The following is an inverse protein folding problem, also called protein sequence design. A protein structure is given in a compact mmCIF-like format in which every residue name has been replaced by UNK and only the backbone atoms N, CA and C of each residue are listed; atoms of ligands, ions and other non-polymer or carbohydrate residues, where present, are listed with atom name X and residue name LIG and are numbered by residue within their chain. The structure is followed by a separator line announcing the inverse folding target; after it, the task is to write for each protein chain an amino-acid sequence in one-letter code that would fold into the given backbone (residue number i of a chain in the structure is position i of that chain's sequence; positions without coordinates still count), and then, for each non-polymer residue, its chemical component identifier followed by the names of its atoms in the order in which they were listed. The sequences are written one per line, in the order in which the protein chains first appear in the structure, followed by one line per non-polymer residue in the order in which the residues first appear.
data_IF_694032551363
#
_entry.id   IF_694032551363
#
_cell.length_a   1.000
_cell.length_b   1.000
_cell.length_c   1.000
_cell.angle_alpha   90.00
_cell.angle_beta   90.00
_cell.angle_gamma   90.00
#
_symmetry.space_group_name_H-M   'P 1'
#
loop_
_entity.id
_entity.type
_entity.pdbx_description
1 polymer ?
#
# COMPACT_ATOMS: atom_id res chain seq x y z
N UNK A 1 -6.69 -60.27 -4.85
CA UNK A 1 -6.37 -59.42 -6.25
C UNK A 1 -7.99 -58.93 -6.32
N UNK A 2 -8.32 -57.89 -5.77
CA UNK A 2 -9.82 -57.20 -6.20
C UNK A 2 -9.77 -56.40 -7.27
N UNK A 3 -10.34 -57.54 -8.48
CA UNK A 3 -10.93 -57.10 -10.29
C UNK A 3 -11.83 -56.98 -10.03
N UNK A 4 -12.78 -55.79 -9.39
CA UNK A 4 -13.57 -55.27 -9.60
C UNK A 4 -13.52 -54.16 -10.87
N UNK A 5 -14.56 -54.04 -11.96
CA UNK A 5 -14.71 -52.75 -12.40
C UNK A 5 -14.45 -51.72 -11.93
N UNK A 6 -13.58 -50.34 -12.53
CA UNK A 6 -13.29 -49.26 -12.24
C UNK A 6 -14.32 -48.69 -11.13
N UNK A 7 -14.96 -48.17 -10.49
CA UNK A 7 -16.17 -47.79 -10.18
C UNK A 7 -16.33 -46.45 -10.61
N UNK A 8 -17.66 -46.22 -11.45
CA UNK A 8 -17.59 -45.07 -12.15
C UNK A 8 -17.89 -43.89 -11.10
N UNK A 9 -17.37 -42.44 -11.50
CA UNK A 9 -17.41 -41.33 -11.02
C UNK A 9 -18.73 -41.33 -10.17
N UNK A 10 -18.67 -40.94 -8.44
CA UNK A 10 -19.63 -41.45 -7.54
C UNK A 10 -20.81 -40.59 -8.13
N UNK A 11 -21.87 -40.67 -7.91
CA UNK A 11 -23.61 -39.67 -8.40
C UNK A 11 -23.67 -38.67 -8.28
N UNK A 12 -23.14 -38.19 -6.94
CA UNK A 12 -23.02 -36.91 -6.39
C UNK A 12 -21.65 -35.79 -6.67
N UNK A 13 -22.34 -34.89 -6.53
CA UNK A 13 -20.74 -33.61 -6.99
C UNK A 13 -20.22 -33.81 -5.42
N UNK A 14 -18.96 -33.93 -5.34
CA UNK A 14 -18.20 -33.36 -4.26
C UNK A 14 -18.30 -32.00 -3.54
N UNK A 15 -18.45 -30.88 -4.46
CA UNK A 15 -19.66 -29.63 -3.52
C UNK A 15 -20.77 -30.06 -2.45
N UNK A 16 -21.82 -31.19 -3.56
CA UNK A 16 -22.41 -31.30 -2.65
C UNK A 16 -22.31 -32.30 -1.22
N UNK A 17 -21.16 -33.29 -1.41
CA UNK A 17 -21.26 -33.83 -0.40
C UNK A 17 -20.12 -33.37 0.97
N UNK A 18 -19.72 -31.76 0.77
CA UNK A 18 -18.81 -30.54 1.46
C UNK A 18 -20.20 -29.96 2.29
N UNK A 19 -21.48 -30.12 1.45
CA UNK A 19 -22.26 -29.52 2.27
C UNK A 19 -22.85 -29.75 4.22
N UNK A 20 -23.38 -28.83 4.70
CA UNK A 20 -23.66 -29.14 5.99
C UNK A 20 -25.36 -30.63 5.76
N UNK A 21 -25.08 -31.32 7.20
CA UNK A 21 -25.76 -32.28 7.00
C UNK A 21 -27.25 -31.69 6.89
N UNK A 22 -27.76 -30.28 7.23
CA UNK A 22 -28.86 -30.24 7.54
C UNK A 22 -29.48 -30.25 6.03
N UNK A 23 -28.61 -29.43 4.99
CA UNK A 23 -28.61 -28.97 3.64
C UNK A 23 -28.47 -30.48 2.84
N UNK A 24 -28.27 -31.20 2.97
CA UNK A 24 -28.29 -32.65 2.91
C UNK A 24 -27.00 -33.19 2.44
N UNK A 25 -25.96 -32.87 2.87
CA UNK A 25 -24.46 -33.00 2.40
C UNK A 25 -24.43 -33.91 3.86
N UNK A 26 -22.55 -34.36 3.58
CA UNK A 26 -22.39 -35.28 4.31
C UNK A 26 -21.38 -34.70 5.37
N UNK A 27 -21.29 -33.38 5.30
CA UNK A 27 -20.47 -33.02 5.91
C UNK A 27 -18.88 -33.02 5.79
N UNK A 28 -18.64 -33.04 4.58
CA UNK A 28 -17.18 -33.70 3.99
C UNK A 28 -16.66 -32.25 4.21
N UNK A 29 -15.07 -32.54 4.67
CA UNK A 29 -14.42 -31.34 4.79
C UNK A 29 -13.65 -30.79 3.69
N UNK A 30 -13.89 -29.66 3.36
CA UNK A 30 -13.55 -29.15 1.73
C UNK A 30 -12.06 -28.61 2.45
N UNK A 31 -10.76 -29.68 1.89
CA UNK A 31 -9.73 -29.38 2.16
C UNK A 31 -9.58 -27.76 1.08
N UNK A 32 -9.80 -27.80 0.21
CA UNK A 32 -9.79 -26.35 -0.72
C UNK A 32 -10.30 -25.29 0.07
N UNK A 33 -10.96 -25.22 0.60
CA UNK A 33 -12.20 -23.96 1.02
C UNK A 33 -10.94 -24.11 2.85
N UNK A 34 -10.52 -24.82 3.79
CA UNK A 34 -9.64 -25.13 4.67
C UNK A 34 -8.39 -24.42 4.21
N UNK A 35 -7.51 -25.18 3.32
CA UNK A 35 -6.37 -24.45 2.41
C UNK A 35 -6.33 -22.90 2.50
N UNK A 36 -7.60 -22.47 2.02
CA UNK A 36 -7.60 -20.55 1.15
C UNK A 36 -8.28 -20.05 2.85
N UNK A 37 -8.68 -20.43 3.88
CA UNK A 37 -8.80 -19.70 4.96
C UNK A 37 -7.35 -20.12 5.68
N UNK A 38 -6.47 -20.74 5.82
CA UNK A 38 -5.09 -20.52 5.98
C UNK A 38 -4.14 -20.03 5.86
N UNK A 39 -4.33 -19.53 4.81
CA UNK A 39 -3.86 -18.17 3.84
C UNK A 39 -4.06 -17.30 3.61
N UNK A 40 -5.51 -17.47 4.52
CA UNK A 40 -6.55 -16.10 4.58
C UNK A 40 -5.73 -15.21 6.14
N UNK A 41 -5.59 -16.25 7.02
CA UNK A 41 -4.84 -16.10 8.24
C UNK A 41 -3.66 -15.72 8.19
N UNK A 42 -2.52 -15.97 7.54
CA UNK A 42 -1.34 -15.82 7.02
C UNK A 42 -1.62 -14.25 6.65
N UNK A 43 -2.37 -14.10 5.42
CA UNK A 43 -2.73 -12.80 5.10
C UNK A 43 -2.75 -11.46 6.22
N UNK A 44 -3.74 -11.83 6.80
CA UNK A 44 -4.27 -11.05 8.16
C UNK A 44 -3.27 -10.90 9.28
N UNK A 45 -2.12 -11.93 9.35
CA UNK A 45 -1.02 -11.65 10.02
C UNK A 45 0.23 -10.75 9.30
N UNK A 46 0.34 -10.72 7.69
CA UNK A 46 0.76 -9.93 7.33
C UNK A 46 0.15 -8.52 7.03
N UNK A 47 -0.94 -8.38 7.21
CA UNK A 47 -1.70 -7.37 7.25
C UNK A 47 -1.68 -6.82 8.97
N UNK A 48 -1.11 -6.78 9.36
CA UNK A 48 -0.84 -6.48 10.71
C UNK A 48 0.24 -5.49 10.85
N UNK A 49 0.05 -4.21 10.49
CA UNK A 49 0.63 -3.06 10.38
C UNK A 49 1.05 -1.93 11.85
N UNK A 50 0.48 -2.68 12.78
CA UNK A 50 1.19 -2.23 14.51
C UNK A 50 2.40 -2.99 15.16
N UNK A 51 2.42 -2.06 15.80
CA UNK A 51 3.66 -3.12 16.92
C UNK A 51 4.10 -4.87 17.15
N UNK A 52 2.69 -4.62 16.77
CA UNK A 52 2.71 -6.41 16.56
C UNK A 52 2.92 -7.27 15.54
N UNK A 53 3.50 -6.39 14.30
CA UNK A 53 3.43 -6.79 13.18
C UNK A 53 4.80 -8.42 12.78
N UNK A 54 4.43 -9.10 12.73
CA UNK A 54 5.43 -10.21 13.06
C UNK A 54 6.53 -10.18 12.01
N UNK A 55 8.10 -10.26 12.53
CA UNK A 55 9.07 -10.44 11.67
C UNK A 55 9.20 -10.96 10.14
N UNK A 56 8.39 -11.99 10.18
CA UNK A 56 8.08 -11.99 8.68
C UNK A 56 7.52 -11.63 7.46
N UNK A 57 6.96 -11.02 7.95
CA UNK A 57 6.38 -9.97 7.13
C UNK A 57 6.74 -9.06 6.88
N UNK A 58 8.15 -8.52 7.24
CA UNK A 58 9.27 -7.71 6.74
C UNK A 58 9.74 -8.14 5.78
N UNK A 59 9.94 -9.23 5.90
CA UNK A 59 10.77 -10.22 4.57
C UNK A 59 10.02 -10.72 3.32
N UNK A 60 8.78 -10.40 3.64
CA UNK A 60 7.54 -10.58 2.18
C UNK A 60 7.34 -8.88 2.01
N UNK A 61 7.52 -8.13 2.59
CA UNK A 61 7.66 -6.84 1.85
C UNK A 61 8.70 -6.61 1.11
N UNK A 62 10.44 -7.35 1.15
CA UNK A 62 10.96 -7.14 0.40
C UNK A 62 10.99 -8.04 -0.31
N UNK A 63 10.36 -9.29 -0.27
CA UNK A 63 9.83 -10.20 -1.31
C UNK A 63 9.11 -9.83 -2.33
N UNK A 64 8.00 -9.23 -2.00
CA UNK A 64 6.93 -8.49 -2.77
C UNK A 64 7.79 -7.21 -3.75
N UNK A 65 8.81 -6.81 -3.29
CA UNK A 65 9.46 -5.83 -3.60
C UNK A 65 10.15 -5.98 -4.81
N UNK A 66 11.03 -7.15 -4.79
CA UNK A 66 11.88 -7.67 -5.81
C UNK A 66 10.97 -8.31 -6.99
N UNK A 67 10.57 -8.22 -6.79
CA UNK A 67 9.47 -8.94 -7.88
C UNK A 67 8.18 -8.05 -8.16
N UNK A 68 7.81 -6.95 -7.91
CA UNK A 68 7.34 -5.95 -8.50
C UNK A 68 6.89 -6.09 -10.07
N UNK A 69 5.42 -6.02 -10.39
CA UNK A 69 5.30 -6.29 -12.11
C UNK A 69 5.81 -4.61 -11.89
N UNK A 70 5.49 -4.60 -14.12
CA UNK A 70 5.73 -3.28 -14.46
C UNK A 70 4.42 -2.62 -14.95
N UNK A 71 3.20 -3.04 -14.57
CA UNK A 71 1.95 -2.41 -14.97
C UNK A 71 1.92 -1.42 -13.88
N UNK A 72 1.75 -1.09 -12.98
CA UNK A 72 2.24 0.30 -11.85
C UNK A 72 3.27 1.22 -12.69
N UNK A 73 4.27 0.61 -13.85
CA UNK A 73 5.28 1.78 -14.28
C UNK A 73 6.93 1.53 -13.58
N UNK A 74 7.73 2.09 -13.84
CA UNK A 74 8.95 1.80 -13.59
C UNK A 74 9.33 2.20 -12.07
N UNK A 75 8.58 1.47 -11.20
CA UNK A 75 8.59 1.71 -9.90
C UNK A 75 9.76 1.61 -9.21
N UNK A 76 10.35 2.80 -8.64
CA UNK A 76 11.79 2.57 -7.98
C UNK A 76 11.65 1.89 -6.78
N UNK A 77 12.82 1.02 -6.67
CA UNK A 77 12.67 0.34 -5.14
C UNK A 77 12.53 0.88 -4.28
N UNK A 78 13.47 2.24 -3.75
CA UNK A 78 13.13 3.10 -2.00
C UNK A 78 11.70 3.24 -2.51
N UNK A 79 10.59 3.14 -3.41
CA UNK A 79 9.27 3.54 -3.14
C UNK A 79 8.37 2.58 -2.85
N UNK A 80 9.10 1.19 -2.45
CA UNK A 80 8.45 -0.31 -2.41
C UNK A 80 8.19 -0.32 -1.39
N UNK A 81 7.06 -0.35 -0.30
CA UNK A 81 6.90 -0.69 1.13
C UNK A 81 5.80 -1.87 0.81
N UNK A 82 4.57 -1.12 0.93
CA UNK A 82 3.85 -2.83 0.74
C UNK A 82 2.54 -2.70 -0.25
N UNK A 83 2.43 -3.65 -0.67
CA UNK A 83 1.57 -4.02 -2.16
C UNK A 83 -0.26 -3.52 -1.66
N UNK A 84 -0.40 -3.76 -0.42
CA UNK A 84 -1.98 -3.44 0.09
C UNK A 84 -1.87 -1.91 0.73
N UNK A 85 -0.71 -1.30 0.31
CA UNK A 85 -1.02 0.21 0.68
C UNK A 85 -0.30 0.83 -0.43
N UNK A 86 -0.17 0.47 -1.51
CA UNK A 86 0.07 1.37 -3.04
C UNK A 86 -0.49 0.38 -4.00
N UNK A 87 -0.42 1.39 -4.94
CA UNK A 87 -0.71 0.85 -6.18
C UNK A 87 -0.03 0.26 -7.09
N UNK A 88 0.30 -1.57 -6.59
CA UNK A 88 1.55 -1.85 -7.16
C UNK A 88 1.33 -3.55 -6.81
N UNK A 89 1.64 -4.11 -7.77
CA UNK A 89 1.39 -5.58 -7.37
C UNK A 89 3.13 -6.35 -7.23
N UNK A 90 3.42 -7.36 -7.05
CA UNK A 90 3.97 -8.56 -7.34
C UNK A 90 3.62 -9.73 -8.39
N UNK A 91 4.66 -9.95 -9.19
CA UNK A 91 4.16 -10.98 -10.14
C UNK A 91 3.74 -12.43 -9.55
N UNK A 92 2.55 -12.86 -9.69
CA UNK A 92 2.10 -13.50 -9.14
C UNK A 92 2.21 -15.15 -10.37
N UNK A 93 2.38 -14.88 -11.67
CA UNK A 93 2.37 -15.86 -12.25
C UNK A 93 3.17 -17.12 -12.39
N UNK A 94 3.15 -18.21 -13.13
CA UNK A 94 3.89 -19.22 -12.89
C UNK A 94 5.58 -19.24 -12.86
N UNK A 95 5.34 -18.59 -13.94
CA UNK A 95 7.15 -18.15 -14.03
C UNK A 95 7.65 -16.79 -13.11
N UNK A 96 6.96 -16.41 -12.52
CA UNK A 96 7.81 -15.68 -11.45
C UNK A 96 8.30 -16.77 -10.30
N UNK A 97 9.70 -16.09 -9.61
CA UNK A 97 10.49 -16.64 -8.89
C UNK A 97 10.05 -16.36 -7.29
N UNK A 98 8.78 -15.52 -7.22
CA UNK A 98 7.83 -15.55 -5.99
C UNK A 98 7.82 -16.89 -5.24
N UNK A 99 8.02 -17.67 -4.31
CA UNK A 99 7.87 -18.60 -3.17
C UNK A 99 6.66 -18.89 -3.61
N UNK A 100 6.14 -20.33 -4.04
CA UNK A 100 4.61 -20.41 -4.25
C UNK A 100 3.52 -20.56 -2.82
N UNK A 101 4.00 -20.40 -1.61
CA UNK A 101 2.97 -20.09 -0.98
C UNK A 101 2.32 -18.29 -0.67
N UNK A 102 3.19 -17.70 -0.88
CA UNK A 102 3.29 -16.38 -1.52
C UNK A 102 2.33 -15.60 -2.36
N UNK A 103 2.30 -16.80 -3.44
CA UNK A 103 1.60 -16.66 -4.87
C UNK A 103 0.37 -16.81 -4.71
N UNK A 104 0.01 -18.15 -3.60
CA UNK A 104 -1.36 -18.39 -3.52
C UNK A 104 -1.73 -17.10 -2.29
N UNK A 105 -0.95 -16.81 -1.35
CA UNK A 105 -1.22 -15.77 -0.63
C UNK A 105 -2.29 -14.57 -1.43
N UNK A 106 -1.33 -14.37 -2.21
CA UNK A 106 -2.12 -12.74 -2.70
C UNK A 106 -2.92 -13.24 -4.19
N UNK A 107 -3.08 -14.69 -4.82
CA UNK A 107 -4.41 -14.66 -5.36
C UNK A 107 -4.99 -15.06 -4.54
N UNK A 108 -5.42 -15.65 -3.38
CA UNK A 108 -6.35 -15.67 -2.50
C UNK A 108 -6.78 -13.98 -2.15
N UNK A 109 -6.29 -13.51 -1.88
CA UNK A 109 -6.40 -12.13 -1.72
C UNK A 109 -7.25 -11.29 -2.51
N UNK A 110 -6.54 -11.53 -3.73
CA UNK A 110 -7.08 -10.84 -5.11
C UNK A 110 -8.73 -11.81 -5.18
N UNK A 111 -8.66 -13.14 -5.23
CA UNK A 111 -10.23 -13.81 -5.10
C UNK A 111 -10.84 -13.44 -4.21
N UNK A 112 -10.14 -12.71 -2.71
CA UNK A 112 -11.44 -12.24 -1.73
C UNK A 112 -11.35 -10.98 -1.83
N UNK A 113 -11.44 -10.13 -2.84
CA UNK A 113 -11.20 -8.78 -2.86
C UNK A 113 -10.74 -8.21 -1.76
N UNK A 114 -9.31 -8.68 -0.75
CA UNK A 114 -8.61 -8.39 0.23
C UNK A 114 -8.03 -6.36 -0.11
N UNK A 115 -8.48 -5.85 0.29
CA UNK A 115 -7.96 -4.48 0.19
C UNK A 115 -7.59 -3.55 1.39
N UNK A 116 -6.97 -2.27 1.64
CA UNK A 116 -6.81 -1.85 2.72
C UNK A 116 -8.18 -0.53 2.04
N UNK A 117 -9.56 -1.11 2.78
CA UNK A 117 -10.51 0.07 2.75
C UNK A 117 -10.83 0.25 4.59
N UNK A 118 -10.63 1.69 4.58
CA UNK A 118 -11.34 2.16 5.68
C UNK A 118 -12.23 2.86 5.64
N UNK A 119 -13.40 2.90 6.27
CA UNK A 119 -14.77 3.29 6.07
C UNK A 119 -14.10 4.76 7.05
N UNK A 120 -13.26 4.94 8.14
CA UNK A 120 -12.96 6.12 8.72
C UNK A 120 -11.34 5.79 9.03
N UNK A 121 -10.84 6.97 8.62
CA UNK A 121 -9.26 6.83 9.01
C UNK A 121 -9.03 8.34 9.41
N UNK A 122 -8.46 8.09 11.01
CA UNK A 122 -7.88 9.41 11.95
C UNK A 122 -6.70 9.99 10.82
N UNK A 123 -6.42 11.33 11.53
CA UNK A 123 -5.31 11.97 10.79
C UNK A 123 -3.90 11.31 10.92
N UNK A 124 -3.83 10.73 12.00
CA UNK A 124 -2.75 9.89 12.25
C UNK A 124 -2.31 8.57 11.42
N UNK A 125 -3.59 7.78 10.92
CA UNK A 125 -3.49 7.05 10.15
C UNK A 125 -3.21 6.73 8.42
N UNK A 126 -3.75 8.48 8.00
CA UNK A 126 -3.23 9.14 7.10
C UNK A 126 -2.14 9.49 6.86
N UNK A 127 -1.61 10.02 8.00
CA UNK A 127 0.07 10.74 7.71
C UNK A 127 0.72 9.34 7.64
N UNK A 128 0.57 8.32 8.47
CA UNK A 128 1.23 7.13 8.11
C UNK A 128 1.14 6.27 6.87
N UNK A 129 0.70 6.73 5.90
CA UNK A 129 0.01 6.02 4.85
C UNK A 129 1.51 6.46 3.64
N UNK A 130 1.66 5.56 2.97
CA UNK A 130 3.28 6.14 2.06
C UNK A 130 2.68 7.00 0.63
N UNK A 131 3.63 7.80 0.04
CA UNK A 131 2.75 8.86 -0.25
C UNK A 131 3.22 8.44 -2.12
N UNK A 132 4.12 7.48 -2.24
CA UNK A 132 4.67 6.83 -3.15
C UNK A 132 3.88 5.87 -3.69
N UNK A 133 3.00 5.75 -5.41
CA UNK A 133 2.30 5.26 -5.54
C UNK A 133 1.23 4.97 -4.65
N UNK A 134 0.24 6.04 -4.08
CA UNK A 134 -0.45 5.90 -2.88
C UNK A 134 -1.70 5.60 -3.08
N UNK A 135 -2.09 4.80 -2.64
CA UNK A 135 -3.68 4.11 -2.66
C UNK A 135 -4.97 5.10 -3.82
N UNK A 136 -4.83 6.35 -3.03
CA UNK A 136 -5.70 7.28 -3.53
C UNK A 136 -5.33 8.18 -4.84
N UNK A 137 -3.96 7.55 -5.56
CA UNK A 137 -3.71 8.43 -6.39
C UNK A 137 -4.44 8.48 -7.57
N UNK A 138 -4.66 9.88 -8.02
CA UNK A 138 -5.28 9.88 -9.21
C UNK A 138 -4.28 10.06 -10.66
N UNK A 139 -4.83 9.45 -11.59
CA UNK A 139 -3.89 9.86 -12.92
C UNK A 139 -2.45 10.81 -12.83
N UNK A 140 -2.88 12.29 -12.54
CA UNK A 140 -1.61 13.08 -12.34
C UNK A 140 -0.78 12.47 -11.10
N UNK A 141 -0.97 12.62 -10.47
CA UNK A 141 0.15 11.46 -8.87
C UNK A 141 0.75 10.58 -9.08
N UNK A 142 0.19 9.74 -10.32
CA UNK A 142 1.25 8.48 -10.58
C UNK A 142 1.84 9.53 -11.66
N UNK A 143 1.37 9.97 -12.66
CA UNK A 143 2.88 10.90 -13.50
C UNK A 143 4.23 11.62 -12.53
N UNK A 144 3.45 11.88 -11.20
CA UNK A 144 4.63 12.86 -10.60
C UNK A 144 5.87 11.68 -9.37
N UNK A 145 5.33 10.70 -9.82
CA UNK A 145 5.92 9.88 -8.75
C UNK A 145 7.57 9.62 -8.98
N UNK A 146 8.06 9.98 -10.69
CA UNK A 146 9.46 9.47 -11.10
C UNK A 146 9.76 10.43 -11.85
N UNK A 147 9.11 12.18 -11.40
CA UNK A 147 9.92 13.14 -12.35
C UNK A 147 10.76 13.25 -11.18
N UNK A 148 12.17 14.67 -11.42
CA UNK A 148 13.57 14.11 -10.83
C UNK A 148 13.23 14.83 -9.45
N UNK A 149 12.45 16.14 -9.35
CA UNK A 149 12.36 16.61 -7.96
C UNK A 149 11.89 15.44 -7.05
N UNK A 150 10.57 15.05 -7.71
CA UNK A 150 9.88 13.36 -6.77
C UNK A 150 11.26 12.78 -6.43
N UNK A 151 11.94 12.38 -7.11
CA UNK A 151 13.04 11.07 -6.67
C UNK A 151 13.80 11.93 -6.10
N UNK A 152 14.36 13.48 -5.82
CA UNK A 152 14.92 14.34 -5.11
C UNK A 152 14.09 14.70 -3.77
N UNK A 153 13.27 14.50 -3.69
CA UNK A 153 12.19 14.50 -2.68
C UNK A 153 12.34 13.12 -1.58
N UNK A 154 12.17 11.85 -2.35
CA UNK A 154 12.74 10.37 -1.72
C UNK A 154 14.22 10.38 -1.28
N UNK A 155 15.07 10.31 -2.24
CA UNK A 155 16.73 10.17 -2.23
C UNK A 155 17.22 11.19 -1.23
N UNK A 156 17.11 12.76 -1.39
CA UNK A 156 17.96 13.46 -0.92
C UNK A 156 17.14 14.23 0.92
N UNK A 157 16.17 14.06 0.53
CA UNK A 157 14.66 14.58 1.33
C UNK A 157 14.22 13.47 2.59
N UNK A 158 14.40 12.34 1.96
CA UNK A 158 14.10 10.99 2.82
C UNK A 158 12.39 11.12 3.29
N UNK A 159 11.59 11.63 2.02
CA UNK A 159 10.53 11.69 1.85
C UNK A 159 9.79 10.28 1.56
N UNK A 160 9.12 9.84 2.56
CA UNK A 160 8.64 7.90 2.24
C UNK A 160 6.87 8.26 2.63
N UNK A 161 6.33 8.93 3.89
CA UNK A 161 5.40 8.92 4.21
C UNK A 161 4.66 10.15 3.95
N UNK A 162 3.03 10.22 3.80
CA UNK A 162 2.59 11.42 4.05
C UNK A 162 2.63 12.61 5.06
N UNK A 163 2.96 12.10 5.91
CA UNK A 163 3.68 13.32 6.90
C UNK A 163 5.05 13.86 6.74
N UNK A 164 6.14 12.95 6.19
CA UNK A 164 7.15 13.63 5.56
C UNK A 164 7.22 14.67 4.89
N UNK A 165 5.85 14.54 3.85
CA UNK A 165 5.58 15.35 2.41
C UNK A 165 5.16 16.38 3.21
N UNK A 166 4.02 16.50 3.90
CA UNK A 166 3.70 17.42 5.13
C UNK A 166 4.64 18.55 5.77
N UNK A 167 5.44 17.97 6.33
CA UNK A 167 6.60 18.56 6.89
C UNK A 167 7.54 19.53 6.42
N UNK A 168 7.79 19.25 4.86
CA UNK A 168 8.20 19.49 3.54
C UNK A 168 7.48 20.67 3.09
N UNK A 169 6.37 20.62 3.40
CA UNK A 169 5.64 21.74 2.80
C UNK A 169 5.07 23.10 3.84
N UNK A 170 5.74 22.60 4.89
CA UNK A 170 5.41 23.61 5.94
C UNK A 170 6.14 24.56 6.68
N UNK A 171 7.47 24.43 5.68
CA UNK A 171 8.37 24.98 6.40
C UNK A 171 8.44 26.73 6.00
N UNK A 172 8.96 27.02 7.05
CA UNK A 172 8.64 28.71 7.12
C UNK A 172 9.52 29.67 5.53
N UNK A 173 10.46 29.60 5.06
CA UNK A 173 11.26 30.08 3.92
C UNK A 173 9.96 29.23 2.86
N UNK A 174 9.15 28.26 2.81
CA UNK A 174 8.32 28.24 1.60
C UNK A 174 7.11 28.61 1.86
N UNK A 175 6.41 28.76 2.96
CA UNK A 175 5.34 29.61 3.44
C UNK A 175 5.68 30.73 3.13
N UNK A 176 6.14 31.61 3.14
CA UNK A 176 6.52 33.12 2.58
C UNK A 176 7.28 33.16 1.38
N UNK A 177 7.52 32.39 1.18
CA UNK A 177 8.26 31.96 -1.04
C UNK A 177 6.35 32.53 -1.56
N UNK A 178 5.58 31.61 -0.68
CA UNK A 178 3.95 31.10 -1.07
C UNK A 178 2.81 32.44 -0.91
N UNK A 179 3.82 33.25 0.18
CA UNK A 179 2.53 34.62 0.84
C UNK A 179 3.34 35.88 -0.06
N UNK A 180 3.94 35.65 -1.15
CA UNK A 180 5.09 36.93 -1.54
C UNK A 180 4.11 36.72 -3.00
N UNK A 181 3.24 35.90 -3.36
CA UNK A 181 1.93 35.73 -3.95
C UNK A 181 2.44 36.16 -5.75
N UNK A 182 3.76 35.82 -5.92
CA UNK A 182 4.38 35.75 -7.19
C UNK A 182 5.06 33.90 -7.65
N UNK A 183 4.99 33.68 -8.74
CA UNK A 183 5.51 32.21 -9.31
C UNK A 183 6.52 32.02 -9.09
N UNK A 184 7.74 33.15 -8.71
CA UNK A 184 9.50 33.19 -8.86
C UNK A 184 9.55 32.20 -7.21
N UNK A 185 10.17 31.05 -7.32
CA UNK A 185 10.76 30.48 -6.17
C UNK A 185 12.07 30.93 -6.33
N UNK A 186 12.64 32.12 -5.05
CA UNK A 186 14.36 31.96 -4.64
C UNK A 186 14.91 30.64 -5.09
N UNK A 187 16.30 30.81 -5.84
CA UNK A 187 17.05 29.53 -5.52
C UNK A 187 18.15 29.24 -4.77
N UNK A 188 18.36 30.71 -3.60
CA UNK A 188 19.00 30.42 -2.83
C UNK A 188 18.32 30.90 -1.52
N UNK A 189 18.30 30.24 -1.07
CA UNK A 189 17.58 30.28 0.66
C UNK A 189 18.67 30.09 1.53
N UNK A 190 18.80 30.75 2.60
CA UNK A 190 19.90 30.37 3.51
C UNK A 190 19.37 29.53 4.70
N UNK A 191 18.21 29.86 4.79
CA UNK A 191 17.79 28.99 6.03
C UNK A 191 18.49 27.38 5.91
N UNK A 192 18.32 27.29 7.67
CA UNK A 192 18.94 25.90 8.48
C UNK A 192 18.72 24.72 7.29
N UNK A 193 17.43 24.47 7.17
CA UNK A 193 16.64 22.89 6.33
C UNK A 193 17.10 22.84 5.00
N UNK A 194 16.91 24.30 3.92
CA UNK A 194 17.95 24.35 2.85
C UNK A 194 18.93 24.20 3.00
N UNK A 195 19.95 24.53 3.71
CA UNK A 195 21.62 24.48 3.81
C UNK A 195 21.69 23.15 3.94
N UNK A 196 20.88 22.10 5.04
CA UNK A 196 21.02 20.84 5.44
C UNK A 196 20.67 20.21 3.93
N UNK A 197 19.65 20.47 3.29
CA UNK A 197 19.07 19.53 2.02
C UNK A 197 20.23 20.03 1.02
N UNK A 198 20.99 20.78 0.79
CA UNK A 198 22.20 21.11 -0.02
C UNK A 198 23.26 20.25 0.21
N UNK A 199 23.31 20.16 2.03
CA UNK A 199 24.00 19.25 2.08
C UNK A 199 24.34 17.71 1.38
N UNK A 200 22.99 17.56 1.64
CA UNK A 200 22.60 15.89 1.32
C UNK A 200 22.39 16.04 -0.37
N UNK A 201 22.47 17.21 -0.98
CA UNK A 201 22.64 16.81 -2.33
C UNK A 201 21.57 17.24 -3.24
N UNK A 202 20.81 18.20 -2.29
CA UNK A 202 19.79 18.85 -2.96
C UNK A 202 20.10 20.32 -4.11
N UNK A 203 19.89 20.48 -5.22
CA UNK A 203 20.23 21.55 -5.67
C UNK A 203 19.03 22.62 -5.90
N UNK A 204 17.87 22.50 -5.19
CA UNK A 204 16.84 22.94 -5.56
C UNK A 204 15.74 23.03 -4.18
N UNK A 205 16.18 22.96 -3.15
CA UNK A 205 15.08 22.69 -1.98
C UNK A 205 13.97 23.67 -1.98
N UNK A 206 13.89 25.03 -2.54
CA UNK A 206 12.34 25.46 -2.58
C UNK A 206 11.44 24.87 -3.52
N UNK A 207 12.06 23.79 -4.73
CA UNK A 207 11.63 23.77 -6.26
C UNK A 207 10.91 22.20 -5.50
N UNK A 208 11.22 21.54 -4.41
CA UNK A 208 10.70 20.49 -4.06
C UNK A 208 9.94 20.47 -3.04
N UNK A 209 9.90 21.46 -2.02
CA UNK A 209 9.20 21.83 -1.13
C UNK A 209 7.63 22.28 -2.11
N UNK A 210 7.89 23.42 -3.43
CA UNK A 210 6.48 23.86 -3.90
C UNK A 210 6.08 21.99 -4.59
N UNK A 211 6.87 21.31 -5.24
CA UNK A 211 6.34 19.58 -5.71
C UNK A 211 6.01 19.07 -4.36
N UNK A 212 6.41 19.41 -3.37
CA UNK A 212 5.90 18.52 -1.95
C UNK A 212 4.37 18.81 -2.18
N UNK A 213 4.04 20.18 -2.20
CA UNK A 213 2.28 21.00 -2.17
C UNK A 213 1.75 20.43 -3.13
N UNK A 214 2.07 20.43 -4.48
CA UNK A 214 1.61 19.91 -5.56
C UNK A 214 1.40 18.38 -5.10
N UNK A 215 2.30 17.54 -4.68
CA UNK A 215 2.30 16.02 -4.67
C UNK A 215 1.23 15.73 -3.55
N UNK A 216 0.63 16.66 -2.22
CA UNK A 216 -0.06 16.65 -1.46
C UNK A 216 -1.49 17.01 -1.85
N UNK A 217 -1.44 17.90 -2.87
CA UNK A 217 -2.79 18.28 -3.30
C UNK A 217 -3.03 17.54 -4.10
N UNK A 218 -2.87 16.73 -4.90
CA UNK A 218 -3.13 15.59 -5.78
C UNK A 218 -3.89 14.10 -4.90
N UNK A 219 -4.04 14.20 -3.43
CA UNK A 219 -3.96 12.82 -2.53
C UNK A 219 -5.69 13.50 -2.89
N UNK A 220 -6.92 12.29 -3.04
CA UNK A 220 -7.84 12.14 -3.27
C UNK A 220 -8.51 12.88 -0.93
N UNK A 221 -9.38 13.51 -1.04
CA UNK A 221 -9.72 13.70 0.37
C UNK A 221 -9.62 12.55 1.43
N UNK A 222 -10.95 11.33 0.97
CA UNK A 222 -10.88 10.47 1.94
C UNK A 222 -9.19 9.95 2.31
N UNK A 223 -8.47 10.28 1.92
CA UNK A 223 -6.87 9.74 2.51
C UNK A 223 -5.80 11.43 2.65
N UNK A 224 -6.95 12.27 2.61
CA UNK A 224 -6.20 13.77 2.99
C UNK A 224 -5.97 13.79 4.41
N UNK A 225 -4.60 14.19 5.18
CA UNK A 225 -4.32 14.04 6.48
C UNK A 225 -5.39 15.56 6.95
N UNK A 226 -5.30 16.52 6.26
CA UNK A 226 -6.05 17.83 6.01
C UNK A 226 -7.37 17.50 6.16
N UNK A 227 -8.20 16.47 5.57
CA UNK A 227 -9.39 16.50 5.29
C UNK A 227 -10.41 15.66 6.43
N UNK A 228 -10.97 16.49 7.10
CA UNK A 228 -11.58 15.89 8.18
C UNK A 228 -12.67 14.63 7.75
N UNK A 229 -12.37 13.05 8.67
CA UNK A 229 -13.13 11.97 8.68
C UNK A 229 -14.70 12.19 9.13
N UNK A 230 -15.42 11.28 8.17
CA UNK A 230 -16.53 11.42 8.42
C UNK A 230 -17.27 11.36 9.93
N UNK A 231 -18.37 12.37 10.42
CA UNK A 231 -18.71 12.26 11.74
C UNK A 231 -19.25 11.01 11.74
N UNK A 232 -19.14 10.01 12.42
CA UNK A 232 -19.65 8.99 13.17
C UNK A 232 -20.58 9.13 14.77
N UNK A 233 -21.79 9.01 13.97
CA UNK A 233 -22.77 9.05 15.13
C UNK A 233 -22.58 7.90 16.08
N UNK A 234 -21.53 7.34 16.15
CA UNK A 234 -21.45 5.92 16.42
C UNK A 234 -20.14 6.37 17.90
N UNK A 235 -20.08 7.00 18.66
CA UNK A 235 -19.51 7.26 19.62
C UNK A 235 -20.18 6.57 21.31
N UNK A 236 -20.43 5.29 20.75
CA UNK A 236 -20.41 4.75 21.91
C UNK A 236 -19.83 3.51 21.73
N UNK A 237 -18.45 3.25 22.15
CA UNK A 237 -17.93 2.44 22.57
C UNK A 237 -16.78 3.07 23.85
N UNK A 238 -17.16 2.70 25.37
CA UNK A 238 -16.65 2.68 26.62
C UNK A 238 -15.28 2.11 26.34
N UNK A 239 -13.94 2.73 26.75
CA UNK A 239 -12.60 2.40 26.82
C UNK A 239 -12.98 1.09 27.67
#
# INVERSE_FOLDING_TARGET
MWDGPSPGPPPVSMDAMCRPVDEGGLGLLDLRARNQAIELVWLRRYLTLSDKRPMWAYAVDVLFSLYATKDAGAIQHPAQINTFLQSWSPAIHHASPLPEYLKRMMANAKKHRVSFEAIKLDKASKDALPIWYHLGAVRKLRRLNNSPTSRCLRDNHGVVLVADLARVTRRECHAEARAAANDYLPDACDCAECTQDRANGCGHPLKCCHMADNLLAQIQPKWHPASPGPHDGLTHTPR
#
